data_IF_975357795288
#
_entry.id   IF_975357795288
#
_cell.length_a   1.000
_cell.length_b   1.000
_cell.length_c   1.000
_cell.angle_alpha   90.00
_cell.angle_beta   90.00
_cell.angle_gamma   90.00
#
_symmetry.space_group_name_H-M   'P 1'
#
loop_
_entity.id
_entity.type
_entity.pdbx_description
1 polymer ?
#
# COMPACT_ATOMS: atom_id res chain seq x y z
N UNK A 1 -5.10 -4.77 -12.10
CA UNK A 1 -5.56 -5.97 -10.89
C UNK A 1 -4.62 -5.67 -9.94
N UNK A 2 -5.02 -6.07 -8.78
CA UNK A 2 -4.41 -5.73 -7.00
C UNK A 2 -4.80 -6.88 -6.16
N UNK A 3 -4.71 -7.24 -5.02
CA UNK A 3 -4.91 -7.91 -4.04
C UNK A 3 -5.77 -7.32 -2.80
N UNK A 4 -6.71 -7.96 -2.44
CA UNK A 4 -7.58 -6.89 -1.65
C UNK A 4 -7.07 -6.57 -0.36
N UNK A 5 -6.25 -6.78 0.13
CA UNK A 5 -5.11 -6.31 1.04
C UNK A 5 -4.48 -5.05 1.29
N UNK A 6 -3.98 -4.73 -0.51
CA UNK A 6 -4.18 -3.38 -0.17
C UNK A 6 -5.02 -2.39 -0.05
N UNK A 7 -6.66 -2.74 -0.60
CA UNK A 7 -7.42 -2.27 -0.61
C UNK A 7 -7.96 -1.96 1.15
N UNK A 8 -7.80 -3.10 2.07
CA UNK A 8 -8.36 -3.37 3.16
C UNK A 8 -7.65 -2.49 4.17
N UNK A 9 -6.00 -2.40 3.73
CA UNK A 9 -5.05 -1.45 4.22
C UNK A 9 -5.65 -0.04 4.12
N UNK A 10 -5.94 0.28 2.91
CA UNK A 10 -6.86 1.60 2.86
C UNK A 10 -8.10 1.81 3.76
N UNK A 11 -8.90 0.70 3.86
CA UNK A 11 -9.92 0.99 4.58
C UNK A 11 -9.73 0.97 6.42
N UNK A 12 -8.76 0.20 6.94
CA UNK A 12 -8.08 0.01 7.63
C UNK A 12 -7.83 1.47 8.55
N UNK A 13 -6.97 2.48 7.25
CA UNK A 13 -6.21 3.75 7.46
C UNK A 13 -7.33 4.98 7.69
N UNK A 14 -8.24 4.55 6.15
CA UNK A 14 -9.31 5.68 6.55
C UNK A 14 -9.92 5.68 7.68
N UNK A 15 -10.56 4.60 8.20
CA UNK A 15 -11.41 4.68 9.51
C UNK A 15 -10.55 4.39 10.32
N UNK A 16 -9.30 5.01 11.03
CA UNK A 16 -8.48 4.69 12.06
C UNK A 16 -8.09 6.68 11.93
N UNK A 17 -8.00 6.82 10.74
CA UNK A 17 -7.85 8.83 10.52
C UNK A 17 -9.02 9.50 10.29
N UNK A 18 -9.80 9.59 9.60
CA UNK A 18 -11.40 9.91 9.01
C UNK A 18 -12.34 9.21 9.37
N UNK A 19 -12.65 8.30 10.78
CA UNK A 19 -13.21 7.63 11.20
C UNK A 19 -14.36 6.49 10.06
N UNK A 20 -15.33 5.76 10.44
CA UNK A 20 -15.94 5.00 10.05
C UNK A 20 -16.70 5.70 8.96
N UNK A 21 -17.48 6.82 9.47
CA UNK A 21 -18.72 7.55 8.61
C UNK A 21 -17.63 8.15 7.01
N UNK A 22 -16.66 8.26 7.18
CA UNK A 22 -15.60 8.64 5.82
C UNK A 22 -15.32 7.84 4.92
N UNK A 23 -15.01 6.10 5.39
CA UNK A 23 -15.64 5.16 4.48
C UNK A 23 -16.78 4.60 4.06
N UNK A 24 -17.69 5.11 4.95
CA UNK A 24 -18.84 4.85 4.67
C UNK A 24 -19.36 5.39 3.04
N UNK A 25 -19.18 6.84 2.84
CA UNK A 25 -19.70 7.76 1.88
C UNK A 25 -18.43 6.90 0.96
N UNK A 26 -16.99 6.83 0.93
CA UNK A 26 -16.36 6.43 0.22
C UNK A 26 -16.86 4.64 -0.59
N UNK A 27 -17.66 4.29 0.04
CA UNK A 27 -18.15 3.01 -0.52
C UNK A 27 -19.66 3.16 -0.77
N UNK A 28 -20.24 4.46 -0.66
CA UNK A 28 -21.33 4.85 -1.44
C UNK A 28 -21.38 5.28 -2.65
N UNK A 29 -20.46 6.32 -2.75
CA UNK A 29 -19.80 6.54 -3.97
C UNK A 29 -18.93 6.47 -5.30
N UNK A 30 -18.58 4.93 -4.46
CA UNK A 30 -17.47 4.42 -5.70
C UNK A 30 -18.81 3.01 -5.87
N UNK A 31 -20.07 2.79 -5.27
CA UNK A 31 -20.54 1.96 -5.52
C UNK A 31 -20.20 0.18 -5.24
N UNK A 32 -19.43 0.31 -4.00
CA UNK A 32 -18.85 -1.31 -3.54
C UNK A 32 -20.30 -1.96 -3.51
N UNK A 33 -20.04 -3.12 -3.76
CA UNK A 33 -21.12 -3.82 -3.29
C UNK A 33 -20.87 -4.48 -1.68
N UNK A 34 -19.69 -4.58 -0.66
CA UNK A 34 -19.40 -4.58 0.51
C UNK A 34 -18.41 -3.27 1.15
N UNK A 35 -18.59 -3.22 2.27
CA UNK A 35 -17.72 -2.41 3.37
C UNK A 35 -15.93 -2.99 3.69
N UNK A 36 -15.51 -4.27 3.12
CA UNK A 36 -14.58 -4.93 3.37
C UNK A 36 -13.84 -5.56 2.35
N UNK A 37 -13.10 -5.81 1.97
CA UNK A 37 -12.50 -6.41 0.77
C UNK A 37 -11.67 -8.15 1.22
N UNK A 38 -11.88 -8.96 0.67
CA UNK A 38 -11.41 -10.40 1.02
C UNK A 38 -9.66 -10.13 0.72
N UNK A 39 -8.77 -10.25 1.65
CA UNK A 39 -7.45 -10.18 1.68
C UNK A 39 -6.84 -10.59 0.28
N UNK A 40 -6.99 -12.25 -0.01
CA UNK A 40 -6.26 -12.89 -1.09
C UNK A 40 -7.54 -12.91 -2.03
N UNK A 41 -8.69 -11.67 -2.44
CA UNK A 41 -9.41 -11.21 -3.48
C UNK A 41 -8.73 -10.25 -4.70
N UNK A 42 -9.20 -10.47 -5.44
CA UNK A 42 -8.42 -9.67 -6.57
C UNK A 42 -9.54 -8.43 -6.87
N UNK A 43 -8.50 -7.53 -7.51
CA UNK A 43 -9.79 -6.12 -7.53
C UNK A 43 -9.04 -5.19 -8.95
N UNK A 44 -9.36 -4.56 -9.24
CA UNK A 44 -9.03 -3.65 -10.25
C UNK A 44 -8.14 -2.75 -9.47
N UNK A 45 -7.02 -2.10 -9.98
CA UNK A 45 -5.88 -1.41 -9.34
C UNK A 45 -6.60 0.07 -9.15
N UNK A 46 -7.25 0.62 -10.24
CA UNK A 46 -8.09 2.24 -10.79
C UNK A 46 -8.92 1.90 -9.29
N UNK A 47 -8.83 0.98 -8.23
CA UNK A 47 -9.68 1.33 -7.02
C UNK A 47 -8.50 2.08 -6.59
N UNK A 48 -7.47 1.85 -5.93
CA UNK A 48 -6.75 2.69 -4.67
C UNK A 48 -7.29 3.88 -5.17
N UNK A 49 -6.46 4.06 -6.86
CA UNK A 49 -6.68 6.06 -7.21
C UNK A 49 -7.83 6.54 -7.25
N UNK A 50 -8.70 5.55 -7.23
CA UNK A 50 -10.48 6.07 -7.16
C UNK A 50 -11.12 6.33 -5.79
N UNK A 51 -10.51 5.89 -4.70
CA UNK A 51 -10.62 5.76 -3.79
C UNK A 51 -10.06 6.99 -3.02
N UNK A 52 -8.38 7.39 -3.51
CA UNK A 52 -7.79 8.90 -3.35
C UNK A 52 -8.53 9.96 -3.94
N UNK A 53 -8.84 9.98 -5.26
CA UNK A 53 -10.05 10.57 -5.90
C UNK A 53 -11.32 11.55 -5.12
N UNK A 54 -11.96 9.95 -4.19
CA UNK A 54 -13.62 10.36 -3.98
C UNK A 54 -12.28 10.99 -2.34
N UNK A 55 -11.49 10.74 -1.56
CA UNK A 55 -10.78 11.50 -0.61
C UNK A 55 -10.82 12.90 -1.01
N UNK A 56 -9.88 12.69 -1.85
CA UNK A 56 -9.80 14.57 -2.31
C UNK A 56 -10.82 15.43 -2.23
N UNK A 57 -11.68 15.22 -3.25
CA UNK A 57 -12.87 15.68 -3.56
C UNK A 57 -13.86 15.90 -1.93
N UNK A 58 -13.97 14.54 -1.04
CA UNK A 58 -14.49 14.50 -0.08
C UNK A 58 -14.11 15.54 1.15
N UNK A 59 -12.89 15.25 1.57
CA UNK A 59 -12.33 16.13 2.33
C UNK A 59 -11.57 17.51 1.85
N UNK A 60 -11.14 18.08 1.04
CA UNK A 60 -10.75 18.95 0.24
C UNK A 60 -9.16 19.51 1.11
N UNK A 61 -8.97 18.64 2.04
CA UNK A 61 -7.77 19.08 2.67
C UNK A 61 -6.02 18.44 2.11
N UNK A 62 -6.25 17.84 1.08
CA UNK A 62 -5.00 17.16 0.01
C UNK A 62 -5.75 16.51 -1.18
N UNK A 63 -4.53 16.71 -2.49
CA UNK A 63 -5.40 16.04 -3.74
C UNK A 63 -5.05 14.82 -3.48
N UNK A 64 -5.04 13.94 -5.03
CA UNK A 64 -4.80 12.66 -4.99
C UNK A 64 -3.31 12.27 -4.56
N UNK A 65 -2.49 12.90 -4.80
CA UNK A 65 -1.13 12.33 -4.46
C UNK A 65 -0.84 12.30 -3.01
N UNK A 66 -1.15 13.12 -1.55
CA UNK A 66 -1.70 13.69 -0.54
C UNK A 66 -2.28 11.87 -0.17
N UNK A 67 -3.25 11.34 -0.41
CA UNK A 67 -4.36 10.34 -0.09
C UNK A 67 -3.41 9.39 -0.82
N UNK A 68 -2.25 8.90 -2.05
CA UNK A 68 -1.57 8.19 -2.36
C UNK A 68 0.02 7.75 -1.80
N UNK A 69 0.47 9.13 -1.03
CA UNK A 69 1.09 8.87 0.13
C UNK A 69 0.67 7.89 1.25
N UNK A 70 -0.47 8.58 1.99
CA UNK A 70 -1.28 8.20 2.74
C UNK A 70 -1.61 7.06 2.88
N UNK A 71 -2.26 6.29 2.01
CA UNK A 71 -1.78 4.68 1.55
C UNK A 71 -0.64 4.08 1.97
N UNK A 72 0.71 4.67 1.39
CA UNK A 72 1.86 3.77 2.07
C UNK A 72 2.64 3.89 3.41
N UNK A 73 1.55 5.19 4.00
CA UNK A 73 1.80 5.32 5.17
C UNK A 73 0.94 3.82 5.79
N UNK A 74 -0.51 3.90 5.75
CA UNK A 74 -1.33 2.73 6.00
C UNK A 74 -0.77 1.48 5.77
N UNK A 75 -0.57 1.13 5.11
CA UNK A 75 -0.28 -0.31 4.70
C UNK A 75 0.96 -0.35 5.28
N UNK A 76 1.89 -0.12 5.58
CA UNK A 76 3.18 0.02 6.56
C UNK A 76 2.59 -0.48 7.87
N UNK A 77 1.88 0.31 7.97
CA UNK A 77 1.27 0.02 9.56
C UNK A 77 0.38 -0.67 9.88
N UNK A 78 -0.49 -0.97 9.00
CA UNK A 78 -1.31 -2.14 8.65
C UNK A 78 -0.30 -3.77 8.35
N UNK A 79 0.43 -3.89 7.74
CA UNK A 79 1.12 -4.80 7.43
C UNK A 79 2.09 -5.11 8.93
N UNK A 80 2.54 -4.28 9.59
CA UNK A 80 3.46 -4.51 10.53
C UNK A 80 2.43 -5.50 11.76
N UNK A 81 1.09 -4.93 11.61
CA UNK A 81 0.13 -5.79 12.72
C UNK A 81 0.14 -6.99 12.26
N UNK A 82 -0.05 -7.56 11.20
CA UNK A 82 -0.11 -9.08 10.78
C UNK A 82 1.08 -9.64 10.43
N UNK A 83 1.66 -9.56 12.11
CA UNK A 83 3.27 -10.00 12.23
C UNK A 83 4.45 -10.07 11.01
N UNK A 84 4.10 -9.32 10.90
CA UNK A 84 5.65 -8.78 9.59
C UNK A 84 6.57 -7.68 9.69
N UNK A 85 6.56 -7.59 11.03
CA UNK A 85 7.31 -6.60 11.63
C UNK A 85 8.37 -7.56 11.79
N UNK A 86 8.28 -8.88 12.37
CA UNK A 86 9.53 -9.94 11.94
C UNK A 86 10.29 -9.85 11.16
N UNK A 87 9.61 -9.33 9.90
CA UNK A 87 10.06 -9.86 8.61
C UNK A 87 11.17 -8.63 7.86
N UNK A 88 10.26 -7.08 8.45
CA UNK A 88 11.00 -5.88 8.34
C UNK A 88 12.10 -5.89 9.68
N UNK A 89 11.91 -6.73 10.48
CA UNK A 89 13.54 -6.58 10.93
C UNK A 89 14.60 -7.51 10.81
N UNK A 90 13.93 -8.60 10.02
CA UNK A 90 15.12 -9.46 8.97
C UNK A 90 15.48 -8.93 8.09
N UNK A 91 15.17 -7.65 7.52
CA UNK A 91 15.46 -7.16 6.00
C UNK A 91 17.03 -6.02 6.56
N UNK A 92 16.75 -5.97 8.25
CA UNK A 92 17.95 -5.32 8.04
C UNK A 92 17.66 -4.08 9.21
N UNK A 93 19.24 -3.54 10.16
CA UNK A 93 19.06 -1.88 11.05
C UNK A 93 18.83 -1.46 10.50
N UNK A 94 19.03 -0.60 9.39
CA UNK A 94 19.09 0.50 8.60
C UNK A 94 17.99 0.04 7.20
N UNK A 95 17.17 1.48 6.90
CA UNK A 95 16.46 1.70 6.15
C UNK A 95 16.55 1.44 4.65
N UNK A 96 17.88 1.12 4.42
CA UNK A 96 19.13 1.01 3.33
C UNK A 96 18.54 -0.88 3.05
N UNK A 97 19.10 -1.46 4.09
CA UNK A 97 19.16 -2.82 4.22
C UNK A 97 17.27 -3.37 3.81
N UNK A 98 16.43 -2.45 4.10
CA UNK A 98 15.01 -2.55 3.67
C UNK A 98 15.05 -2.31 2.14
N UNK A 99 15.54 -1.46 1.32
CA UNK A 99 15.13 -1.45 0.46
C UNK A 99 15.71 -2.22 -1.10
N UNK A 100 17.11 -3.01 -0.15
CA UNK A 100 18.10 -4.20 -0.66
C UNK A 100 17.23 -5.48 -0.72
N UNK A 101 16.44 -5.93 0.28
CA UNK A 101 15.82 -6.77 0.80
C UNK A 101 13.86 -6.79 0.23
N UNK A 102 13.93 -5.57 0.14
CA UNK A 102 12.34 -5.42 -0.33
C UNK A 102 11.46 -6.62 -1.48
N UNK A 103 12.66 -6.56 -2.43
CA UNK A 103 12.34 -7.29 -3.86
C UNK A 103 12.39 -9.26 -3.56
N UNK A 104 13.16 -9.47 -2.56
CA UNK A 104 13.51 -10.91 -1.89
C UNK A 104 12.14 -11.09 -0.58
N UNK A 105 11.61 -9.82 0.03
CA UNK A 105 9.93 -10.39 0.77
C UNK A 105 8.75 -10.44 -0.27
N UNK A 106 8.83 -9.64 -1.13
CA UNK A 106 8.10 -9.77 -2.43
C UNK A 106 7.78 -11.21 -3.14
N UNK A 107 9.26 -11.52 -3.39
CA UNK A 107 9.38 -13.31 -3.95
C UNK A 107 8.70 -14.05 -3.24
N UNK A 108 9.12 -13.97 -1.79
CA UNK A 108 8.55 -14.70 -0.59
C UNK A 108 7.16 -14.68 -0.63
N UNK A 109 6.81 -13.68 -1.14
CA UNK A 109 5.05 -13.71 -0.46
C UNK A 109 4.54 -13.72 -2.11
N UNK A 110 5.27 -14.36 -3.19
CA UNK A 110 4.06 -15.19 -3.72
C UNK A 110 3.97 -16.47 -3.37
N UNK A 111 4.17 -17.17 -2.19
CA UNK A 111 3.48 -18.59 -2.05
C UNK A 111 2.15 -18.36 -1.78
N UNK A 112 1.80 -17.11 -1.01
CA UNK A 112 0.25 -16.41 -0.33
C UNK A 112 -0.24 -15.64 -1.57
N UNK A 113 0.47 -14.89 -2.07
CA UNK A 113 0.17 -14.17 -3.24
C UNK A 113 0.11 -14.57 -5.10
N UNK A 114 0.28 -15.97 -5.45
CA UNK A 114 0.45 -16.19 -6.31
C UNK A 114 0.80 -15.47 -8.06
N UNK A 115 -0.24 -14.53 -7.90
CA UNK A 115 -0.52 -13.88 -9.09
C UNK A 115 -0.11 -12.60 -8.58
N UNK A 116 0.64 -12.18 -7.88
CA UNK A 116 1.17 -10.48 -7.38
C UNK A 116 1.83 -9.72 -8.09
N UNK A 117 1.85 -9.10 -8.70
CA UNK A 117 2.93 -7.72 -9.46
C UNK A 117 3.15 -7.06 -8.86
N UNK A 118 4.75 -7.50 -8.38
CA UNK A 118 5.73 -6.64 -7.40
C UNK A 118 6.11 -5.93 -8.14
N UNK A 119 6.51 -4.41 -7.69
CA UNK A 119 7.51 -3.65 -8.43
C UNK A 119 9.14 -4.12 -7.95
N UNK A 120 10.11 -3.52 -8.56
CA UNK A 120 11.45 -3.72 -8.55
C UNK A 120 12.28 -2.64 -7.99
N UNK A 121 13.10 -2.96 -7.37
CA UNK A 121 13.52 -1.88 -6.33
C UNK A 121 15.18 -2.67 -6.73
N UNK A 122 16.00 -1.62 -7.09
CA UNK A 122 17.24 -1.80 -7.29
C UNK A 122 18.32 -0.17 -7.07
N UNK A 123 18.61 -0.52 -5.99
CA UNK A 123 19.95 0.63 -5.38
C UNK A 123 21.25 0.53 -5.91
N UNK A 124 21.58 1.53 -6.70
CA UNK A 124 22.59 1.40 -7.64
C UNK A 124 23.83 1.93 -7.03
N UNK A 125 23.80 3.19 -6.16
CA UNK A 125 24.30 4.20 -5.10
C UNK A 125 24.29 4.57 -4.21
N UNK A 126 24.78 3.94 -3.10
CA UNK A 126 24.73 4.71 -1.27
C UNK A 126 25.94 5.37 -0.75
N UNK A 127 25.87 5.98 -0.05
CA UNK A 127 27.02 7.03 0.38
C UNK A 127 26.26 7.22 2.11
N UNK A 128 26.92 7.83 2.86
CA UNK A 128 26.22 8.56 3.98
C UNK A 128 25.29 10.14 3.98
N UNK A 129 24.90 10.66 2.44
CA UNK A 129 24.00 11.52 2.12
C UNK A 129 22.65 10.38 1.64
N UNK A 130 22.77 9.29 0.85
CA UNK A 130 21.30 8.87 1.13
C UNK A 130 21.83 7.72 -0.21
N UNK A 131 21.06 7.04 -1.03
CA UNK A 131 20.86 6.18 -2.06
C UNK A 131 20.07 6.92 -3.27
N UNK A 132 20.69 6.13 -4.64
CA UNK A 132 19.63 6.06 -5.81
C UNK A 132 19.11 5.06 -6.03
N UNK A 133 17.81 5.14 -5.78
CA UNK A 133 16.83 3.91 -6.09
C UNK A 133 16.19 4.37 -7.71
N UNK A 134 16.41 2.68 -8.31
CA UNK A 134 15.60 2.94 -9.52
C UNK A 134 14.55 2.10 -9.33
N UNK A 135 13.06 3.05 -9.08
CA UNK A 135 11.97 2.32 -8.97
C UNK A 135 11.37 1.75 -10.29
N UNK A 136 10.58 0.62 -10.59
CA UNK A 136 10.54 -0.37 -11.73
C UNK A 136 9.03 -1.17 -11.33
N UNK A 137 8.07 -0.13 -11.90
CA UNK A 137 6.48 -0.97 -12.07
C UNK A 137 5.80 -1.26 -13.35
N UNK A 138 5.20 -1.94 -13.05
CA UNK A 138 3.93 -2.26 -14.36
C UNK A 138 2.97 -1.57 -14.78
N UNK A 139 2.42 -0.61 -13.31
CA UNK A 139 1.91 0.14 -13.10
C UNK A 139 2.19 1.68 -13.27
N UNK A 140 1.63 2.77 -13.07
CA UNK A 140 1.37 4.16 -13.71
C UNK A 140 1.32 4.58 -13.00
#
# INVERSE_FOLDING_TARGET
>A
MIYGILLESCRDGICHTYGSATWQRVVEELNFESESFTTLGRYDEVLVERIAECLAEALGDGGIDFYMQFFGECFVTFFTNYGYDKILRVAGRHFRDFLLSIDQLHDSNRFSFPKMKSPLFHVTEEDENGAVLHYKSKRR
#
